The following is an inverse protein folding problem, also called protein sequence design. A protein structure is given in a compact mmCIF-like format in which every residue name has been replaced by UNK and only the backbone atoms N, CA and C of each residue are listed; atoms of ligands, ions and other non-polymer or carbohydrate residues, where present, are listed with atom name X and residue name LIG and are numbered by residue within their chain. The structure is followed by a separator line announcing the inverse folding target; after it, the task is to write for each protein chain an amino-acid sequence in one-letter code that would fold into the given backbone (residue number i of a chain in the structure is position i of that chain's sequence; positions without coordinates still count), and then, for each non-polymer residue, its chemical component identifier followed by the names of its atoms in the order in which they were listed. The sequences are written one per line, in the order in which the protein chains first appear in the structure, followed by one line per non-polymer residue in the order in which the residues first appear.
data_IF_417861355051
#
_entry.id   IF_417861355051
#
_cell.length_a   1.000
_cell.length_b   1.000
_cell.length_c   1.000
_cell.angle_alpha   90.00
_cell.angle_beta   90.00
_cell.angle_gamma   90.00
#
_symmetry.space_group_name_H-M   'P 1'
#
loop_
_entity.id
_entity.type
_entity.pdbx_description
1 polymer ?
#
# COMPACT_ATOMS: atom_id res chain seq x y z
N UNK A 1 -1.48 10.68 8.02
CA UNK A 1 -1.41 9.55 7.80
C UNK A 1 -2.11 9.02 7.49
N UNK A 2 -3.23 8.71 8.32
CA UNK A 2 -4.49 8.56 8.27
C UNK A 2 -5.31 9.15 6.43
N UNK A 3 -5.59 10.08 6.51
CA UNK A 3 -5.88 11.20 5.40
C UNK A 3 -5.31 10.48 3.93
N UNK A 4 -4.34 10.17 4.41
CA UNK A 4 -3.10 10.20 2.80
C UNK A 4 -3.23 8.53 2.65
N UNK A 5 -3.16 7.58 3.18
CA UNK A 5 -3.76 6.11 3.31
C UNK A 5 -5.01 6.05 2.62
N UNK A 6 -6.27 6.65 3.63
CA UNK A 6 -7.54 6.53 2.98
C UNK A 6 -7.62 7.14 1.65
N UNK A 7 -7.34 8.18 1.58
CA UNK A 7 -7.13 8.89 -0.50
C UNK A 7 -6.81 7.59 -1.49
N UNK A 8 -5.60 7.60 -1.24
CA UNK A 8 -5.38 6.19 -2.25
C UNK A 8 -5.78 4.78 -1.67
N UNK A 9 -6.26 4.26 -0.81
CA UNK A 9 -7.22 3.31 -1.27
C UNK A 9 -8.67 3.65 -1.86
N UNK A 10 -9.05 4.73 -1.56
CA UNK A 10 -10.40 5.18 -2.19
C UNK A 10 -10.51 5.14 -3.34
N UNK A 11 -9.06 5.99 -4.21
CA UNK A 11 -8.98 6.15 -5.33
C UNK A 11 -8.63 4.70 -5.75
N UNK A 12 -8.40 3.32 -4.94
CA UNK A 12 -7.97 2.32 -6.15
C UNK A 12 -9.03 1.50 -5.31
N UNK A 13 -9.59 1.55 -4.86
CA UNK A 13 -11.41 1.20 -4.77
C UNK A 13 -12.01 1.75 -5.97
N UNK A 14 -11.93 2.72 -6.02
CA UNK A 14 -12.79 3.35 -7.21
C UNK A 14 -12.63 2.95 -8.59
N UNK A 15 -10.63 2.53 -8.89
CA UNK A 15 -10.19 2.24 -10.10
C UNK A 15 -10.86 1.60 -10.60
N UNK A 16 -11.11 0.16 -8.70
CA UNK A 16 -11.13 -1.23 -9.52
C UNK A 16 -12.56 -1.21 -9.94
N UNK A 17 -13.58 -0.19 -8.96
CA UNK A 17 -15.26 -0.22 -9.47
C UNK A 17 -15.34 -0.22 -10.59
N UNK A 18 -14.74 0.95 -11.59
CA UNK A 18 -14.88 1.78 -12.76
C UNK A 18 -13.95 0.38 -13.80
N UNK A 19 -13.10 -0.57 -13.26
CA UNK A 19 -12.73 -1.34 -14.05
C UNK A 19 -13.83 -2.70 -14.46
N UNK A 20 -14.60 -2.93 -13.26
CA UNK A 20 -15.42 -3.78 -13.05
C UNK A 20 -16.38 -3.78 -14.27
N UNK A 21 -17.15 -2.16 -13.93
CA UNK A 21 -18.35 -1.38 -15.00
C UNK A 21 -17.56 -1.88 -16.25
N UNK A 22 -16.39 -1.26 -16.76
CA UNK A 22 -15.97 -1.44 -18.22
C UNK A 22 -16.26 -2.96 -19.00
N UNK A 23 -15.96 -3.72 -17.73
CA UNK A 23 -16.03 -5.24 -18.80
C UNK A 23 -17.27 -5.62 -18.61
N UNK A 24 -18.33 -5.41 -17.54
CA UNK A 24 -19.75 -5.82 -17.83
C UNK A 24 -20.11 -4.42 -19.26
N UNK A 25 -19.73 -3.75 -19.53
CA UNK A 25 -20.19 -2.63 -20.83
C UNK A 25 -19.72 -3.54 -22.31
N UNK A 26 -18.43 -3.73 -22.05
CA UNK A 26 -17.72 -4.87 -22.79
C UNK A 26 -18.68 -6.29 -23.52
N UNK A 27 -19.08 -6.16 -22.75
CA UNK A 27 -20.23 -7.20 -23.59
C UNK A 27 -21.66 -7.23 -24.39
N UNK A 28 -21.86 -6.00 -23.97
CA UNK A 28 -22.90 -5.11 -24.90
C UNK A 28 -23.46 -4.12 -25.33
N UNK A 29 -21.50 -3.33 -25.88
CA UNK A 29 -21.93 -2.49 -26.68
C UNK A 29 -21.29 -2.43 -27.85
N UNK A 30 -20.32 -2.97 -28.10
CA UNK A 30 -19.39 -3.22 -28.95
C UNK A 30 -18.67 -2.21 -29.16
N UNK A 31 -18.11 -1.86 -27.57
CA UNK A 31 -16.97 -1.20 -27.63
C UNK A 31 -15.78 -1.38 -28.65
N UNK A 32 -14.91 -0.51 -29.47
CA UNK A 32 -13.74 -0.91 -29.90
C UNK A 32 -12.78 -1.35 -28.83
N UNK A 33 -12.07 -2.19 -28.98
CA UNK A 33 -11.17 -3.47 -28.65
C UNK A 33 -9.62 -2.17 -27.81
N UNK A 34 -9.48 -1.61 -29.24
CA UNK A 34 -8.41 -0.39 -28.72
C UNK A 34 -9.02 0.68 -27.72
N UNK A 35 -10.20 1.20 -27.69
CA UNK A 35 -10.76 2.14 -26.63
C UNK A 35 -10.47 1.39 -25.03
N UNK A 36 -11.18 0.26 -25.09
CA UNK A 36 -10.97 -0.42 -23.85
C UNK A 36 -9.37 -0.66 -23.19
N UNK A 37 -8.38 -1.08 -24.01
CA UNK A 37 -7.47 -1.43 -23.70
C UNK A 37 -6.64 -0.05 -22.80
N UNK A 38 -6.93 1.09 -24.04
CA UNK A 38 -6.52 2.60 -23.08
C UNK A 38 -7.15 2.73 -21.85
N UNK A 39 -8.24 2.43 -21.87
CA UNK A 39 -9.27 2.66 -20.59
C UNK A 39 -8.79 1.84 -19.33
N UNK A 40 -8.67 0.84 -19.82
CA UNK A 40 -8.15 0.16 -18.55
C UNK A 40 -6.71 0.20 -18.03
N UNK A 41 -5.90 0.46 -19.22
CA UNK A 41 -4.31 0.98 -18.85
C UNK A 41 -4.66 2.22 -18.23
N UNK A 42 -5.42 3.40 -18.33
CA UNK A 42 -5.47 4.69 -17.34
C UNK A 42 -5.59 4.03 -16.37
N UNK A 43 -6.71 2.92 -16.00
CA UNK A 43 -7.33 2.58 -14.44
C UNK A 43 -6.50 1.99 -13.84
N UNK A 44 -5.78 1.16 -14.47
CA UNK A 44 -4.96 0.29 -13.81
C UNK A 44 -3.86 1.31 -13.32
N UNK A 45 -2.82 2.18 -14.15
CA UNK A 45 -2.48 2.75 -14.03
C UNK A 45 -2.28 3.96 -12.61
N UNK A 46 -3.73 4.27 -12.81
CA UNK A 46 -4.25 4.60 -11.30
C UNK A 46 -4.28 4.33 -10.17
N UNK A 47 -4.56 2.88 -10.67
CA UNK A 47 -4.56 2.22 -9.14
C UNK A 47 -3.00 1.58 -8.88
N UNK A 48 -2.30 1.73 -9.49
CA UNK A 48 -0.83 1.29 -9.16
C UNK A 48 -0.58 2.73 -8.52
N UNK A 49 -0.35 3.82 -8.97
CA UNK A 49 -0.16 4.92 -8.75
C UNK A 49 -0.92 4.97 -6.91
N UNK A 50 -1.97 4.75 -7.01
CA UNK A 50 -2.85 5.31 -5.52
C UNK A 50 -2.29 4.31 -4.93
N UNK A 51 -1.75 2.98 -5.14
CA UNK A 51 -1.15 1.73 -4.17
C UNK A 51 -0.18 2.50 -3.63
N UNK A 52 0.67 2.83 -4.25
CA UNK A 52 2.49 3.48 -3.76
C UNK A 52 1.67 4.23 -2.46
N UNK A 53 0.25 4.73 -1.75
CA UNK A 53 -0.02 5.87 -0.98
C UNK A 53 -0.13 4.92 0.54
N UNK A 54 0.00 3.23 0.47
CA UNK A 54 0.08 2.52 1.60
C UNK A 54 1.04 2.21 2.16
N UNK A 55 2.31 1.94 1.72
CA UNK A 55 3.30 1.20 2.84
C UNK A 55 3.75 2.56 3.19
N UNK A 56 4.37 3.62 2.46
CA UNK A 56 5.20 4.41 3.30
C UNK A 56 4.56 5.06 4.88
N UNK A 57 3.94 5.42 4.87
CA UNK A 57 2.73 5.96 5.56
C UNK A 57 2.39 4.69 6.49
N UNK A 58 1.88 3.60 6.64
CA UNK A 58 2.13 2.51 7.30
C UNK A 58 3.74 1.99 8.44
N UNK A 59 4.32 2.14 7.46
CA UNK A 59 5.74 2.39 8.21
C UNK A 59 6.10 3.54 8.74
N UNK A 60 5.67 4.59 8.62
CA UNK A 60 5.88 6.06 9.33
C UNK A 60 4.62 5.88 10.93
N UNK A 61 3.24 5.58 10.48
CA UNK A 61 3.10 5.06 11.68
C UNK A 61 3.59 4.03 12.52
N UNK A 62 3.87 2.82 12.55
CA UNK A 62 4.40 2.16 12.89
C UNK A 62 5.69 2.94 14.00
N UNK A 63 6.40 4.20 13.12
CA UNK A 63 7.25 4.23 14.01
C UNK A 63 6.97 5.58 14.79
N UNK A 64 5.87 5.71 14.59
CA UNK A 64 5.08 6.54 15.89
C UNK A 64 4.67 5.97 16.93
N UNK A 65 3.81 4.43 16.78
CA UNK A 65 3.63 3.87 17.90
C UNK A 65 4.66 2.79 18.46
N UNK A 66 5.28 3.37 18.12
CA UNK A 66 6.24 1.77 18.63
C UNK A 66 7.74 2.42 19.42
N UNK A 67 7.95 2.11 20.11
CA UNK A 67 9.90 2.69 20.72
C UNK A 67 10.70 1.41 19.80
N UNK A 68 11.82 2.34 19.49
CA UNK A 68 12.71 1.42 18.85
C UNK A 68 13.18 0.09 18.83
N UNK A 69 13.16 0.03 20.04
CA UNK A 69 13.49 -1.50 21.01
C UNK A 69 13.13 -2.66 20.55
N UNK A 70 11.71 -2.02 20.11
CA UNK A 70 10.40 -3.25 19.56
C UNK A 70 10.08 -2.94 17.93
N UNK A 71 10.31 -1.82 17.62
CA UNK A 71 10.06 -1.64 16.06
C UNK A 71 9.92 -2.94 15.13
N UNK A 72 11.08 -3.33 15.49
CA UNK A 72 11.25 -4.06 14.46
C UNK A 72 10.28 -5.44 14.19
N UNK A 73 9.84 -5.97 15.76
CA UNK A 73 9.27 -6.93 15.66
C UNK A 73 7.86 -6.52 14.77
N UNK A 74 7.32 -5.19 15.06
CA UNK A 74 6.41 -5.12 14.33
C UNK A 74 6.17 -5.05 13.00
N UNK A 75 7.27 -4.08 12.51
CA UNK A 75 7.51 -4.21 11.22
C UNK A 75 7.31 -5.72 10.91
N UNK A 76 8.17 -6.89 11.31
CA UNK A 76 8.03 -7.73 10.88
C UNK A 76 6.31 -8.63 10.90
N UNK A 77 6.03 -8.71 11.80
CA UNK A 77 4.41 -9.18 11.92
C UNK A 77 3.57 -7.65 10.73
N UNK A 78 3.67 -6.57 10.70
CA UNK A 78 3.51 -5.74 9.24
C UNK A 78 3.73 -6.31 8.12
N UNK A 79 5.03 -6.86 7.96
CA UNK A 79 5.41 -7.54 6.60
C UNK A 79 4.95 -8.62 6.32
N UNK A 80 4.44 -9.60 7.59
CA UNK A 80 4.09 -11.04 7.12
C UNK A 80 2.71 -10.94 7.12
N UNK A 81 1.79 -10.09 6.97
CA UNK A 81 0.32 -9.08 6.86
C UNK A 81 0.49 -8.91 5.32
N UNK A 82 1.58 -8.63 4.91
CA UNK A 82 1.27 -8.23 3.47
C UNK A 82 1.38 -9.36 2.85
N UNK A 83 2.06 -10.21 2.80
CA UNK A 83 2.63 -11.68 2.28
C UNK A 83 1.05 -12.27 2.28
N UNK A 84 0.54 -12.36 3.55
CA UNK A 84 -0.64 -13.35 3.77
C UNK A 84 -1.87 -12.55 3.12
N UNK A 85 -1.90 -11.13 3.05
CA UNK A 85 -3.12 -10.97 2.26
C UNK A 85 -3.04 -10.99 1.05
N UNK A 86 -1.96 -10.58 0.46
CA UNK A 86 -1.21 -11.38 -1.03
C UNK A 86 -1.87 -12.67 -1.64
N UNK A 87 -0.87 -13.44 -0.62
CA UNK A 87 -2.10 -15.47 -1.02
C UNK A 87 -3.57 -14.86 -0.91
N UNK A 88 -4.01 -14.93 0.45
CA UNK A 88 -5.27 -14.76 0.54
C UNK A 88 -6.72 -13.66 -0.58
N UNK A 89 -5.76 -12.70 -1.25
CA UNK A 89 -6.70 -12.17 -2.39
C UNK A 89 -6.53 -13.10 -3.65
N UNK A 90 -5.64 -13.67 -3.90
CA UNK A 90 -5.36 -14.66 -5.25
C UNK A 90 -6.34 -15.40 -5.20
N UNK A 91 -7.03 -16.00 -3.85
CA UNK A 91 -7.98 -17.42 -3.77
C UNK A 91 -9.30 -16.57 -3.39
N UNK A 92 -9.43 -15.19 -2.88
CA UNK A 92 -11.03 -14.75 -3.11
C UNK A 92 -11.10 -13.84 -4.28
N UNK A 93 -10.25 -14.10 -5.15
CA UNK A 93 -10.54 -13.23 -6.65
C UNK A 93 -10.17 -14.14 -7.62
N UNK A 94 -9.92 -15.65 -7.49
CA UNK A 94 -10.37 -16.24 -8.21
C UNK A 94 -11.35 -17.34 -8.02
N UNK A 95 -12.07 -17.63 -6.74
CA UNK A 95 -13.35 -17.83 -6.54
C UNK A 95 -14.46 -17.05 -7.01
N UNK A 96 -13.93 -15.68 -7.17
CA UNK A 96 -15.40 -14.62 -7.32
C UNK A 96 -15.00 -14.69 -9.24
N UNK A 97 -14.12 -15.20 -9.78
CA UNK A 97 -13.70 -14.74 -11.19
C UNK A 97 -14.34 -16.32 -11.50
N UNK A 98 -14.43 -17.68 -11.07
CA UNK A 98 -14.81 -18.84 -11.31
C UNK A 98 -16.21 -18.72 -11.07
N UNK A 99 -16.94 -18.08 -10.11
CA UNK A 99 -18.40 -18.17 -9.98
C UNK A 99 -18.77 -17.37 -11.06
N UNK A 100 -18.51 -16.06 -10.98
CA UNK A 100 -19.37 -14.95 -11.97
C UNK A 100 -18.60 -14.25 -12.93
N UNK A 101 -17.54 -14.51 -13.25
CA UNK A 101 -16.67 -13.90 -14.17
C UNK A 101 -15.66 -12.83 -13.68
N UNK A 102 -14.57 -12.82 -14.69
CA UNK A 102 -13.27 -11.72 -14.15
C UNK A 102 -13.96 -10.30 -14.00
N UNK A 103 -14.73 -10.11 -14.59
CA UNK A 103 -15.95 -8.77 -13.70
C UNK A 103 -15.77 -8.42 -12.33
N UNK A 104 -17.01 -9.46 -11.69
CA UNK A 104 -16.58 -9.93 -10.37
C UNK A 104 -14.90 -9.91 -9.50
N UNK A 105 -13.78 -10.16 -10.26
CA UNK A 105 -12.55 -9.88 -9.46
C UNK A 105 -12.46 -8.46 -9.29
N UNK A 106 -12.93 -7.73 -9.71
CA UNK A 106 -12.59 -5.65 -10.08
C UNK A 106 -13.61 -5.50 -9.17
N UNK A 107 -15.17 -5.91 -8.83
CA UNK A 107 -15.89 -5.75 -7.64
C UNK A 107 -16.09 -6.19 -6.45
N UNK A 108 -15.16 -6.99 -6.62
CA UNK A 108 -14.36 -8.04 -5.33
C UNK A 108 -13.51 -7.17 -4.51
N UNK A 109 -12.10 -6.90 -5.21
CA UNK A 109 -11.40 -6.12 -4.57
C UNK A 109 -11.57 -4.65 -4.66
N UNK A 110 -12.46 -3.92 -5.34
CA UNK A 110 -13.24 -2.51 -4.79
C UNK A 110 -14.04 -2.78 -3.48
N UNK A 111 -14.67 -3.40 -3.33
CA UNK A 111 -15.36 -4.10 -2.06
C UNK A 111 -14.28 -3.71 -0.77
N UNK A 112 -13.29 -4.88 -1.02
CA UNK A 112 -12.14 -4.95 -0.52
C UNK A 112 -11.24 -4.14 0.03
N UNK A 113 -11.24 -2.97 -0.97
CA UNK A 113 -10.81 -1.71 -0.48
C UNK A 113 -11.70 -0.83 0.06
N UNK A 114 -12.75 -0.57 -0.02
CA UNK A 114 -13.89 0.07 0.74
C UNK A 114 -14.42 -0.01 1.56
N UNK A 115 -14.23 -1.76 2.18
CA UNK A 115 -14.02 -2.33 3.70
C UNK A 115 -12.33 -1.61 4.25
N UNK A 116 -11.49 -1.69 3.74
CA UNK A 116 -10.20 -1.20 3.87
C UNK A 116 -10.13 0.68 4.36
N UNK A 117 -10.99 1.20 3.45
CA UNK A 117 -11.58 2.93 3.76
C UNK A 117 -12.14 2.96 5.29
N UNK A 118 -13.54 2.13 5.58
CA UNK A 118 -13.68 2.06 6.41
C UNK A 118 -13.07 1.77 7.81
N UNK A 119 -12.18 0.54 7.92
CA UNK A 119 -11.46 0.57 8.69
C UNK A 119 -10.33 1.37 9.27
N UNK A 120 -9.43 2.26 8.05
CA UNK A 120 -8.40 2.71 8.07
C UNK A 120 -9.65 4.40 8.98
N UNK A 121 -10.42 4.30 8.48
CA UNK A 121 -11.60 5.47 8.85
C UNK A 121 -12.02 5.50 10.40
N UNK A 122 -12.31 4.65 10.90
CA UNK A 122 -12.74 3.92 12.23
C UNK A 122 -11.60 3.94 13.10
N UNK A 123 -10.60 3.27 12.85
CA UNK A 123 -9.24 2.67 13.80
C UNK A 123 -7.89 3.03 13.53
N UNK A 124 -7.72 3.71 12.56
CA UNK A 124 -6.56 4.35 12.34
C UNK A 124 -6.41 5.60 12.78
N UNK A 125 -5.29 5.63 13.81
CA UNK A 125 -4.94 6.90 14.49
C UNK A 125 -3.81 7.53 14.09
N UNK A 126 -3.25 8.73 13.96
CA UNK A 126 -2.41 8.94 13.45
C UNK A 126 -0.79 8.92 14.51
N UNK A 127 -1.25 9.29 15.67
CA UNK A 127 -0.06 8.89 17.03
C UNK A 127 -0.81 8.87 18.03
N UNK A 128 -0.21 8.15 19.26
CA UNK A 128 -0.53 8.40 20.57
C UNK A 128 -1.17 9.47 20.97
N UNK A 129 -0.81 10.57 20.64
CA UNK A 129 -1.38 11.45 21.24
C UNK A 129 -2.98 12.31 20.61
N UNK A 130 -3.11 11.80 19.43
CA UNK A 130 -4.41 11.70 18.87
C UNK A 130 -5.21 10.69 19.73
N UNK A 131 -4.99 10.55 20.27
CA UNK A 131 -5.38 9.38 21.74
C UNK A 131 -5.53 9.97 22.78
N UNK A 132 -5.00 10.84 22.94
CA UNK A 132 -4.69 11.82 24.31
C UNK A 132 -3.38 10.67 25.35
N UNK A 133 -3.30 10.16 24.81
CA UNK A 133 -2.02 9.44 25.05
C UNK A 133 -0.49 10.07 24.93
N UNK A 134 0.47 9.90 25.86
CA UNK A 134 2.22 10.74 25.87
C UNK A 134 2.53 10.29 24.44
N UNK A 135 3.12 10.74 24.34
CA UNK A 135 4.43 10.16 22.88
C UNK A 135 4.93 8.79 23.26
N UNK A 136 5.61 8.48 22.34
CA UNK A 136 5.76 6.64 22.54
C UNK A 136 7.45 6.98 23.12
N UNK A 137 7.80 7.77 23.22
CA UNK A 137 9.44 8.09 23.74
C UNK A 137 9.42 8.06 25.57
N UNK A 138 7.77 8.52 25.92
CA UNK A 138 7.58 8.87 27.22
C UNK A 138 7.20 7.83 27.70
N UNK A 139 6.65 7.09 27.01
CA UNK A 139 5.54 5.58 27.14
C UNK A 139 6.68 4.83 27.47
N UNK A 140 7.76 4.81 26.32
CA UNK A 140 8.51 3.54 26.38
C UNK A 140 9.91 4.59 27.93
N UNK A 141 9.74 5.46 28.38
CA UNK A 141 10.16 5.63 29.72
C UNK A 141 12.13 5.78 28.94
N UNK A 142 11.72 6.29 27.80
CA UNK A 142 13.07 6.71 26.85
C UNK A 142 13.75 8.33 27.11
N UNK A 143 12.33 9.13 27.47
CA UNK A 143 11.99 10.89 28.25
C UNK A 143 11.38 10.89 28.82
N UNK A 144 11.55 11.86 29.52
CA UNK A 144 10.78 12.08 30.51
C UNK A 144 9.42 13.32 29.86
N UNK A 145 8.61 13.87 30.27
CA UNK A 145 7.56 14.52 29.47
C UNK A 145 8.19 16.17 29.39
N UNK A 146 9.02 16.28 29.97
CA UNK A 146 9.73 17.87 30.16
C UNK A 146 10.35 17.68 29.17
N UNK A 147 11.31 16.81 28.87
CA UNK A 147 12.26 16.48 27.91
C UNK A 147 11.94 16.56 26.54
N UNK A 148 10.38 16.02 26.39
CA UNK A 148 10.00 16.06 25.62
C UNK A 148 9.48 17.44 24.38
N UNK A 149 8.64 18.03 25.83
CA UNK A 149 7.98 19.28 25.37
C UNK A 149 9.25 20.42 25.14
N UNK A 150 10.32 20.02 25.64
CA UNK A 150 11.47 21.22 25.47
C UNK A 150 12.19 20.65 23.90
N UNK A 151 12.08 19.80 23.47
CA UNK A 151 12.36 19.71 22.37
C UNK A 151 11.57 20.13 21.08
N UNK A 152 10.17 19.82 21.59
CA UNK A 152 8.96 20.01 20.39
C UNK A 152 9.11 21.88 20.12
N UNK A 153 9.61 22.43 21.34
CA UNK A 153 9.48 23.89 21.37
C UNK A 153 10.33 24.24 20.56
N UNK A 154 12.03 23.74 21.06
CA UNK A 154 13.11 24.26 20.04
C UNK A 154 12.84 23.91 18.62
N UNK A 155 12.45 22.46 17.80
CA UNK A 155 11.87 21.87 16.85
C UNK A 155 10.92 22.97 15.96
N UNK A 156 10.11 23.83 16.99
CA UNK A 156 8.78 24.54 16.42
C UNK A 156 9.30 26.26 16.42
N UNK A 157 10.32 26.43 17.07
CA UNK A 157 10.89 27.63 17.21
C UNK A 157 11.82 27.90 16.06
N UNK A 158 12.38 26.41 15.63
CA UNK A 158 13.45 26.45 14.30
C UNK A 158 12.83 26.17 13.08
N UNK A 159 11.44 26.33 12.93
CA UNK A 159 10.46 25.28 12.03
C UNK A 159 11.17 26.12 11.03
N UNK A 160 11.55 27.54 9.85
CA UNK A 160 11.81 27.99 9.08
C UNK A 160 13.56 27.22 8.92
N UNK A 161 14.15 27.36 9.86
CA UNK A 161 15.54 26.62 9.75
C UNK A 161 15.48 25.10 9.11
N UNK A 162 14.59 23.97 9.79
CA UNK A 162 14.25 22.90 9.48
C UNK A 162 13.91 22.96 8.05
N UNK A 163 13.15 23.85 7.61
CA UNK A 163 12.76 23.55 5.96
C UNK A 163 14.29 23.52 5.40
N UNK A 164 14.85 24.47 5.67
CA UNK A 164 16.30 24.60 4.69
C UNK A 164 17.12 23.48 5.11
N UNK A 165 17.05 23.15 6.09
CA UNK A 165 17.61 21.51 6.77
C UNK A 165 17.26 20.36 6.02
N UNK A 166 16.06 20.18 5.99
CA UNK A 166 15.17 19.44 5.48
C UNK A 166 15.68 18.79 3.83
N UNK A 167 15.55 19.88 2.97
CA UNK A 167 16.17 20.14 1.48
C UNK A 167 17.03 19.79 1.56
N UNK A 168 18.31 20.48 2.28
CA UNK A 168 19.75 19.85 2.16
C UNK A 168 19.72 18.09 2.77
N UNK A 169 19.19 17.54 3.46
CA UNK A 169 19.52 15.99 3.93
C UNK A 169 18.73 15.65 2.44
N UNK A 170 17.66 15.58 2.46
CA UNK A 170 17.34 15.46 0.95
C UNK A 170 17.95 15.23 -0.19
N UNK A 171 18.40 16.51 -0.85
CA UNK A 171 19.59 16.36 -1.65
C UNK A 171 20.89 15.93 -1.22
N UNK A 172 21.18 15.50 0.03
CA UNK A 172 22.47 14.60 0.18
C UNK A 172 22.14 13.21 0.15
N UNK A 173 21.26 12.95 0.15
CA UNK A 173 20.34 11.45 0.32
C UNK A 173 20.59 10.98 -1.01
N UNK A 174 19.46 11.92 -2.06
CA UNK A 174 19.47 11.57 -3.61
C UNK A 174 20.47 11.24 -4.24
N UNK A 175 21.88 12.01 -3.54
CA UNK A 175 23.34 12.42 -4.03
C UNK A 175 24.03 11.32 -3.75
N UNK A 176 23.72 9.93 -2.89
CA UNK A 176 24.48 8.98 -2.21
C UNK A 176 24.15 8.19 -3.42
N UNK A 177 25.21 7.59 -3.89
CA UNK A 177 25.14 6.28 -4.52
C UNK A 177 24.53 4.84 -3.94
N UNK A 178 24.79 4.94 -2.70
CA UNK A 178 24.47 3.74 -1.71
C UNK A 178 23.11 4.02 -1.65
N UNK A 179 22.31 5.13 -1.78
CA UNK A 179 20.99 4.76 -2.06
C UNK A 179 20.44 4.28 -2.94
N UNK A 180 21.04 4.98 -4.22
CA UNK A 180 20.75 4.31 -5.31
C UNK A 180 20.99 2.88 -5.94
N UNK A 181 22.50 2.25 -5.12
CA UNK A 181 22.69 0.74 -5.70
C UNK A 181 21.42 -0.18 -4.56
N UNK A 182 21.04 0.63 -3.32
CA UNK A 182 19.88 0.12 -2.93
C UNK A 182 18.89 -0.20 -3.74
N UNK A 183 18.27 1.14 -3.85
CA UNK A 183 17.06 1.21 -4.88
C UNK A 183 17.52 0.37 -5.99
N UNK A 184 18.07 0.71 -6.80
CA UNK A 184 18.20 -0.66 -8.10
C UNK A 184 17.80 -2.22 -7.39
N UNK A 185 18.85 -2.64 -6.32
CA UNK A 185 19.08 -4.38 -6.23
C UNK A 185 17.73 -4.44 -5.30
N UNK A 186 16.70 -3.29 -5.22
CA UNK A 186 15.52 -3.55 -4.48
C UNK A 186 14.08 -3.53 -5.70
N UNK A 187 14.38 -3.31 -7.01
CA UNK A 187 13.70 -2.65 -7.86
C UNK A 187 13.96 -4.27 -8.85
N UNK A 188 15.34 -4.70 -8.85
CA UNK A 188 15.42 -5.97 -9.27
C UNK A 188 14.94 -7.19 -8.47
N UNK A 189 14.92 -7.05 -7.58
CA UNK A 189 14.32 -8.15 -6.79
C UNK A 189 12.19 -8.06 -6.42
N UNK A 190 11.87 -7.01 -6.99
CA UNK A 190 10.77 -6.75 -6.85
C UNK A 190 10.02 -7.54 -8.51
N UNK A 191 10.86 -6.71 -9.21
CA UNK A 191 11.12 -7.22 -11.34
C UNK A 191 10.79 -9.19 -10.93
N UNK A 192 11.72 -9.45 -10.24
CA UNK A 192 11.49 -11.03 -10.24
C UNK A 192 10.66 -11.44 -9.09
N UNK A 193 10.53 -10.79 -8.31
CA UNK A 193 9.22 -11.39 -7.47
C UNK A 193 7.96 -11.55 -7.95
N UNK A 194 7.59 -10.25 -8.72
CA UNK A 194 6.45 -9.56 -9.49
C UNK A 194 6.02 -10.85 -10.52
N UNK A 195 7.29 -10.73 -11.39
CA UNK A 195 7.81 -11.88 -12.14
C UNK A 195 6.68 -13.33 -12.34
N UNK A 196 7.03 -13.70 -11.41
CA UNK A 196 6.71 -14.89 -10.64
C UNK A 196 5.29 -14.92 -10.08
N UNK A 197 5.05 -14.08 -9.14
CA UNK A 197 3.59 -13.64 -8.76
C UNK A 197 2.42 -13.72 -9.81
N UNK A 198 2.66 -12.94 -10.98
CA UNK A 198 1.58 -12.43 -11.34
C UNK A 198 1.49 -13.68 -13.38
N UNK A 199 3.14 -13.96 -13.37
CA UNK A 199 2.59 -15.00 -14.51
C UNK A 199 3.17 -16.27 -14.54
N UNK A 200 3.10 -17.24 -13.13
CA UNK A 200 3.11 -18.33 -12.41
C UNK A 200 1.75 -18.42 -12.97
N UNK A 201 1.15 -18.23 -12.17
CA UNK A 201 -0.70 -18.70 -12.52
C UNK A 201 -1.17 -18.72 -14.20
N UNK A 202 -0.73 -18.05 -14.76
CA UNK A 202 -1.17 -18.11 -16.10
C UNK A 202 -0.13 -19.18 -17.18
N UNK A 203 1.00 -19.11 -16.19
CA UNK A 203 2.18 -20.54 -17.02
C UNK A 203 1.40 -21.71 -16.56
N UNK A 204 1.03 -21.85 -15.24
CA UNK A 204 0.46 -23.13 -14.87
C UNK A 204 -1.07 -23.40 -15.40
N UNK A 205 -2.16 -22.87 -15.84
CA UNK A 205 -3.41 -22.54 -16.32
C UNK A 205 -2.84 -22.75 -17.78
N UNK A 206 -2.43 -22.45 -18.99
CA UNK A 206 -1.66 -22.23 -20.29
C UNK A 206 -0.85 -23.59 -20.37
N UNK A 207 0.19 -24.37 -19.83
CA UNK A 207 1.17 -25.54 -19.89
C UNK A 207 0.70 -26.24 -19.51
N UNK A 208 0.20 -26.81 -17.76
CA UNK A 208 0.13 -27.54 -17.25
C UNK A 208 -1.51 -27.76 -17.23
N UNK A 209 -2.49 -27.08 -17.36
CA UNK A 209 -3.86 -27.28 -17.36
C UNK A 209 -4.41 -27.69 -16.32
N UNK A 210 -3.92 -26.42 -15.76
CA UNK A 210 -4.61 -26.59 -14.03
C UNK A 210 -6.10 -25.45 -14.44
N UNK A 211 -6.50 -25.83 -13.47
CA UNK A 211 -7.86 -25.06 -13.28
C UNK A 211 -7.82 -23.81 -12.40
N UNK A 212 -8.19 -22.55 -12.29
CA UNK A 212 -7.72 -21.64 -11.84
C UNK A 212 -7.47 -21.18 -10.13
N UNK A 213 -8.91 -22.32 -9.64
CA UNK A 213 -8.70 -22.10 -8.19
C UNK A 213 -7.81 -23.03 -7.70
N UNK A 214 -7.30 -24.17 -8.67
CA UNK A 214 -5.65 -24.82 -8.22
C UNK A 214 -4.45 -24.22 -8.48
N UNK A 215 -4.69 -23.27 -9.75
CA UNK A 215 -3.47 -22.78 -9.86
C UNK A 215 -3.13 -21.69 -9.14
N UNK A 216 -4.28 -21.09 -8.25
CA UNK A 216 -4.78 -20.06 -7.31
C UNK A 216 -3.80 -20.70 -5.46
N UNK A 217 -3.72 -21.94 -5.40
CA UNK A 217 -3.75 -22.59 -4.16
C UNK A 217 -1.67 -22.95 -4.50
#
# INVERSE_FOLDING_TARGET
IKKFMATGLVVSAFANFIMGVLGLWEGSAGVASASMFVMFAIMWTLNGWSQSMGSPPAIISLSRWYPLKIRGTFYGFFSASHNFGEGLSFLFVAALVSAAGWQWGFFGASLAGALGVTLIALWLHDTPESKGLSPVEVLAGEKTQEEYDRELLEKTANASDNSAETKRIQKAVLRNPGVWILALSSAFMYMSRYAINEWGMFFLQKTKGFELLEASS
#
